data_IF_750166063964
#
_entry.id   IF_750166063964
#
_cell.length_a   1.000
_cell.length_b   1.000
_cell.length_c   1.000
_cell.angle_alpha   90.00
_cell.angle_beta   90.00
_cell.angle_gamma   90.00
#
_symmetry.space_group_name_H-M   'P 1'
#
loop_
_entity.id
_entity.type
_entity.pdbx_description
1 polymer ?
#
# COMPACT_ATOMS: atom_id res chain seq x y z
N UNK A 1 35.85 -3.63 -24.34
CA UNK A 1 34.70 -3.12 -24.46
C UNK A 1 33.40 -3.36 -24.43
N UNK A 2 33.28 -4.71 -23.66
CA UNK A 2 32.45 -4.93 -22.49
C UNK A 2 32.23 -4.61 -21.17
N UNK A 3 33.74 -4.15 -20.60
CA UNK A 3 33.20 -4.20 -18.93
C UNK A 3 32.42 -2.78 -18.78
N UNK A 4 32.33 -1.89 -19.54
CA UNK A 4 31.36 -0.60 -19.33
C UNK A 4 30.28 -1.01 -19.48
N UNK A 5 29.68 -2.03 -20.34
CA UNK A 5 28.35 -2.25 -20.55
C UNK A 5 27.80 -2.84 -18.87
N UNK A 6 28.36 -3.76 -18.38
CA UNK A 6 27.93 -3.99 -17.48
C UNK A 6 28.09 -3.11 -16.29
N UNK A 7 29.16 -1.80 -16.16
CA UNK A 7 28.91 -0.78 -14.86
C UNK A 7 27.75 0.03 -14.83
N UNK A 8 27.33 -0.06 -16.52
CA UNK A 8 25.46 0.97 -16.29
C UNK A 8 24.62 0.19 -16.10
N UNK A 9 24.87 -1.61 -16.34
CA UNK A 9 24.02 -2.45 -16.43
C UNK A 9 23.45 -2.14 -14.78
N UNK A 10 24.36 -2.50 -14.12
CA UNK A 10 24.18 -2.27 -12.70
C UNK A 10 23.79 -1.20 -11.62
N UNK A 11 24.28 -0.16 -12.69
CA UNK A 11 23.58 1.25 -12.19
C UNK A 11 22.13 1.21 -12.35
N UNK A 12 21.80 0.48 -13.69
CA UNK A 12 20.27 1.16 -13.72
C UNK A 12 19.37 -0.06 -12.86
N UNK A 13 19.73 -1.28 -12.39
CA UNK A 13 19.02 -2.13 -11.84
C UNK A 13 18.81 -1.85 -10.48
N UNK A 14 19.75 -1.01 -9.70
CA UNK A 14 19.75 -0.64 -8.36
C UNK A 14 19.65 0.46 -7.85
N UNK A 15 18.96 1.60 -8.26
CA UNK A 15 18.92 2.60 -7.41
C UNK A 15 17.68 3.69 -7.50
N UNK A 16 16.47 2.59 -7.17
CA UNK A 16 15.51 3.08 -6.50
C UNK A 16 14.33 2.20 -6.00
N UNK A 17 15.01 0.84 -5.86
CA UNK A 17 14.08 0.20 -5.27
C UNK A 17 13.76 0.54 -3.49
N UNK A 18 13.42 1.37 -3.57
CA UNK A 18 12.98 1.87 -1.62
C UNK A 18 12.33 0.49 -1.20
N UNK A 19 12.84 -0.17 -0.47
CA UNK A 19 12.41 -1.79 -0.23
C UNK A 19 11.33 -1.92 0.42
N UNK A 20 9.70 -1.59 0.37
CA UNK A 20 8.79 -2.20 0.79
C UNK A 20 8.97 -3.19 2.00
N UNK A 21 8.76 -2.44 3.66
CA UNK A 21 9.27 -3.22 4.87
C UNK A 21 7.41 -4.35 4.66
N UNK A 22 7.56 -5.59 4.57
CA UNK A 22 6.50 -6.17 4.57
C UNK A 22 5.89 -6.23 6.37
N UNK A 23 4.83 -5.59 5.91
CA UNK A 23 4.18 -5.13 7.19
C UNK A 23 3.81 -3.71 7.68
N UNK A 24 4.50 -2.89 6.59
CA UNK A 24 4.36 -1.60 7.34
C UNK A 24 2.53 -0.81 6.41
N UNK A 25 2.05 -1.69 5.76
CA UNK A 25 0.85 -1.45 5.55
C UNK A 25 0.06 -2.55 5.64
N UNK A 26 -1.43 -2.31 6.02
CA UNK A 26 -2.28 -3.62 6.11
C UNK A 26 -3.76 -2.95 5.09
N UNK A 27 -4.45 -4.16 4.61
CA UNK A 27 -5.29 -3.68 4.17
C UNK A 27 -6.71 -4.34 5.03
N UNK A 28 -7.89 -3.19 5.27
CA UNK A 28 -8.93 -3.54 6.01
C UNK A 28 -9.92 -3.48 5.40
N UNK A 29 -10.50 -4.29 5.59
CA UNK A 29 -11.94 -4.76 5.04
C UNK A 29 -13.12 -4.60 6.24
N UNK A 30 -13.92 -3.79 5.68
CA UNK A 30 -15.44 -3.19 6.52
C UNK A 30 -16.38 -3.51 5.65
N UNK A 31 -17.53 -4.54 6.98
CA UNK A 31 -18.25 -5.00 6.00
C UNK A 31 -19.82 -3.77 6.34
N UNK A 32 -20.43 -3.29 5.36
CA UNK A 32 -21.06 -3.03 5.19
C UNK A 32 -23.00 -3.24 4.18
N UNK A 33 -24.21 -2.90 5.36
CA UNK A 33 -25.38 -2.97 4.86
C UNK A 33 -25.73 -2.49 3.33
N UNK A 34 -24.94 -1.59 2.63
CA UNK A 34 -25.46 -1.38 1.58
C UNK A 34 -24.13 -0.38 1.18
N UNK A 35 -24.77 0.06 -0.17
CA UNK A 35 -23.56 0.86 -1.17
C UNK A 35 -23.12 2.04 -0.52
N UNK A 36 -24.64 2.75 0.29
CA UNK A 36 -24.81 4.49 0.73
C UNK A 36 -23.72 4.18 1.77
N UNK A 37 -23.57 3.12 3.08
CA UNK A 37 -23.58 3.46 4.08
C UNK A 37 -21.76 3.67 3.94
N UNK A 38 -21.61 2.58 2.72
CA UNK A 38 -19.61 2.49 2.55
C UNK A 38 -19.32 3.52 2.22
N UNK A 39 -20.39 4.34 1.11
CA UNK A 39 -19.78 5.64 0.79
C UNK A 39 -19.24 6.85 1.71
N UNK A 40 -20.59 6.64 2.72
CA UNK A 40 -20.47 7.53 3.57
C UNK A 40 -19.16 7.28 4.74
N UNK A 41 -18.91 6.27 5.06
CA UNK A 41 -17.83 5.60 5.47
C UNK A 41 -16.78 5.85 5.85
N UNK A 42 -16.21 5.73 3.97
CA UNK A 42 -15.09 6.02 3.16
C UNK A 42 -14.95 7.89 3.15
N UNK A 43 -16.15 8.44 3.62
CA UNK A 43 -16.07 9.97 3.86
C UNK A 43 -16.24 10.61 4.69
N UNK A 44 -16.00 9.67 6.12
CA UNK A 44 -15.68 9.90 7.66
C UNK A 44 -16.68 9.60 8.61
N UNK A 45 -18.05 9.22 8.57
CA UNK A 45 -18.15 8.29 9.35
C UNK A 45 -19.31 6.93 9.30
N UNK A 46 -19.45 5.78 10.56
CA UNK A 46 -19.50 4.76 10.49
C UNK A 46 -21.14 4.83 11.27
N UNK A 47 -21.98 4.46 10.73
CA UNK A 47 -23.55 4.53 11.08
C UNK A 47 -23.84 3.40 11.80
N UNK A 48 -23.14 2.29 12.49
CA UNK A 48 -22.91 1.33 13.73
C UNK A 48 -22.27 1.76 14.07
N UNK A 49 -22.67 1.30 15.77
CA UNK A 49 -21.91 1.55 16.98
C UNK A 49 -21.06 0.64 17.05
N UNK A 50 -20.62 -0.57 16.12
CA UNK A 50 -19.95 -1.78 16.26
C UNK A 50 -19.73 -1.98 15.21
N UNK A 51 -18.77 -2.02 14.19
CA UNK A 51 -17.86 -2.29 13.14
C UNK A 51 -17.39 -3.57 12.87
N UNK A 52 -17.62 -4.11 11.98
CA UNK A 52 -16.65 -5.61 12.27
C UNK A 52 -15.72 -4.64 10.74
N UNK A 53 -14.19 -4.79 11.41
CA UNK A 53 -13.41 -4.34 10.51
C UNK A 53 -12.12 -5.82 11.19
N UNK A 54 -12.03 -6.33 9.36
CA UNK A 54 -10.90 -7.06 9.91
C UNK A 54 -9.34 -6.59 8.87
N UNK A 55 -8.37 -6.69 9.72
CA UNK A 55 -7.12 -6.08 9.11
C UNK A 55 -6.28 -7.07 8.54
N UNK A 56 -5.52 -6.59 7.62
CA UNK A 56 -4.10 -8.30 7.28
C UNK A 56 -2.78 -7.42 6.65
N UNK A 57 -2.00 -8.00 6.93
CA UNK A 57 -0.55 -7.03 6.61
C UNK A 57 -0.53 -7.36 5.26
N UNK A 58 0.40 -6.39 4.75
CA UNK A 58 0.55 -6.52 3.18
C UNK A 58 1.97 -7.12 2.97
N UNK A 59 2.30 -7.91 2.91
CA UNK A 59 3.58 -8.60 2.93
C UNK A 59 4.52 -8.56 1.72
N UNK A 60 3.99 -8.03 0.72
CA UNK A 60 4.27 -8.24 -0.89
C UNK A 60 3.30 -7.32 -1.59
N UNK A 61 3.88 -6.65 -2.31
CA UNK A 61 3.33 -5.90 -3.60
C UNK A 61 4.36 -5.23 -4.78
N UNK A 62 3.78 -4.21 -5.61
CA UNK A 62 3.98 -3.57 -6.32
C UNK A 62 4.85 -2.43 -6.00
N UNK A 63 6.10 -2.43 -6.03
CA UNK A 63 6.88 -1.68 -4.92
C UNK A 63 6.60 -0.04 -5.13
N UNK A 64 6.52 0.48 -6.25
CA UNK A 64 5.88 2.21 -6.59
C UNK A 64 4.65 2.19 -6.40
N UNK A 65 3.72 1.12 -6.05
CA UNK A 65 2.17 1.43 -5.59
C UNK A 65 2.35 1.52 -4.61
N UNK A 66 2.82 0.84 -3.51
CA UNK A 66 3.11 0.71 -2.21
C UNK A 66 3.68 1.78 -1.34
N UNK A 67 4.62 2.39 -2.15
CA UNK A 67 5.40 3.45 -1.82
C UNK A 67 4.48 4.67 -2.00
N UNK A 68 3.37 4.83 -2.66
CA UNK A 68 2.36 5.93 -3.01
C UNK A 68 1.75 5.92 -1.68
N UNK A 69 1.34 4.83 -1.34
CA UNK A 69 0.34 4.78 -0.10
C UNK A 69 1.14 5.29 0.81
N UNK A 70 2.04 4.66 1.26
CA UNK A 70 2.95 5.23 2.53
C UNK A 70 3.47 6.71 2.41
N UNK A 71 3.61 7.45 0.99
CA UNK A 71 3.64 9.17 0.95
C UNK A 71 2.02 9.65 1.36
N UNK A 72 1.32 9.43 1.15
CA UNK A 72 0.26 9.95 1.65
C UNK A 72 -1.06 9.56 2.56
N UNK A 73 -0.66 8.72 3.18
CA UNK A 73 -1.24 8.32 4.48
C UNK A 73 -0.10 8.81 5.38
N UNK A 74 -0.82 9.56 6.43
CA UNK A 74 0.21 9.60 7.55
C UNK A 74 -0.10 8.53 9.17
N UNK A 75 1.14 8.81 9.61
CA UNK A 75 1.22 7.48 10.68
C UNK A 75 0.48 7.70 11.66
#
# INVERSE_FOLDING_TARGET
MLPLLRTVGLRVFSMASETYTPGSLSAAFVTCPNDTVARTLASSNHPYEVAEVISLPIEQGNPPYLKWIEGVVPE
#
